data_IF_125400788979
#
_entry.id   IF_125400788979
#
_cell.length_a   1.000
_cell.length_b   1.000
_cell.length_c   1.000
_cell.angle_alpha   90.00
_cell.angle_beta   90.00
_cell.angle_gamma   90.00
#
_symmetry.space_group_name_H-M   'P 1'
#
loop_
_entity.id
_entity.type
_entity.pdbx_description
1 polymer ?
#
# COMPACT_ATOMS: atom_id res chain seq x y z
N UNK A 1 31.31 -1.78 18.88
CA UNK A 1 30.04 -1.26 18.54
C UNK A 1 28.65 -0.57 19.23
N UNK A 2 28.27 -1.71 19.88
CA UNK A 2 27.03 -1.54 20.56
C UNK A 2 27.12 0.14 21.00
N UNK A 3 28.20 0.04 22.09
CA UNK A 3 27.83 1.48 22.64
C UNK A 3 28.00 2.78 22.03
N UNK A 4 28.45 3.00 20.56
CA UNK A 4 28.35 3.90 19.66
C UNK A 4 26.78 4.30 18.74
N UNK A 5 26.44 2.87 18.41
CA UNK A 5 24.99 2.83 18.60
C UNK A 5 23.71 3.34 19.19
N UNK A 6 24.26 2.89 20.73
CA UNK A 6 23.24 3.42 22.12
C UNK A 6 23.33 4.88 21.85
N UNK A 7 24.69 5.44 21.84
CA UNK A 7 24.71 6.83 22.01
C UNK A 7 24.17 7.90 21.05
N UNK A 8 24.24 7.45 19.60
CA UNK A 8 23.72 7.95 18.48
C UNK A 8 22.30 7.84 18.47
N UNK A 9 21.57 7.10 18.90
CA UNK A 9 20.14 6.34 19.08
C UNK A 9 19.48 7.30 20.20
N UNK A 10 20.55 7.41 21.75
CA UNK A 10 20.27 8.63 23.10
C UNK A 10 19.98 9.84 22.09
N UNK A 11 20.87 10.28 20.95
CA UNK A 11 21.56 11.54 21.03
C UNK A 11 19.91 12.15 19.96
N UNK A 12 19.41 10.56 19.12
CA UNK A 12 18.55 10.97 18.25
C UNK A 12 16.62 10.96 18.55
N UNK A 13 17.02 10.39 20.15
CA UNK A 13 15.56 10.31 20.55
C UNK A 13 15.08 11.85 20.70
N UNK A 14 15.95 12.17 21.43
CA UNK A 14 14.75 13.88 21.50
C UNK A 14 14.14 14.45 20.34
N UNK A 15 15.04 14.21 19.62
CA UNK A 15 14.09 14.89 17.76
C UNK A 15 13.26 13.91 17.26
N UNK A 16 13.29 12.16 17.60
CA UNK A 16 12.61 11.45 17.11
C UNK A 16 11.49 11.30 17.80
N UNK A 17 11.32 11.91 19.07
CA UNK A 17 10.29 11.17 20.30
C UNK A 17 9.38 12.29 20.12
N UNK A 18 9.73 13.52 20.16
CA UNK A 18 8.64 14.92 20.29
C UNK A 18 7.88 15.23 19.47
N UNK A 19 6.79 15.54 19.39
CA UNK A 19 5.79 16.43 18.53
C UNK A 19 6.21 17.40 18.39
N UNK A 20 6.71 18.12 17.08
CA UNK A 20 6.91 19.58 16.51
C UNK A 20 6.00 19.79 15.74
N UNK A 21 5.65 21.49 16.57
CA UNK A 21 4.84 21.97 16.17
C UNK A 21 5.05 22.83 15.48
N UNK A 22 4.41 22.88 13.47
CA UNK A 22 4.63 23.56 12.78
C UNK A 22 3.80 24.98 12.40
N UNK A 23 4.08 26.06 12.76
CA UNK A 23 3.00 26.80 11.66
C UNK A 23 3.60 27.53 10.47
N UNK A 24 2.58 27.84 9.49
CA UNK A 24 2.69 28.23 8.45
C UNK A 24 2.36 28.95 8.10
N UNK A 25 1.47 29.96 8.94
CA UNK A 25 0.61 31.00 8.39
C UNK A 25 1.84 32.23 8.13
N UNK A 26 2.64 32.75 8.46
CA UNK A 26 3.67 33.34 7.31
C UNK A 26 4.05 32.72 6.13
N UNK A 27 3.84 31.81 5.40
CA UNK A 27 4.22 30.79 4.22
C UNK A 27 2.80 30.82 3.51
N UNK A 28 1.95 30.99 4.07
CA UNK A 28 -0.03 30.75 3.17
C UNK A 28 -0.19 32.66 3.13
N UNK A 29 0.59 33.72 3.89
CA UNK A 29 -0.14 35.03 3.86
C UNK A 29 1.13 35.45 2.50
N UNK A 30 2.16 34.90 2.67
CA UNK A 30 3.27 35.34 1.39
C UNK A 30 2.51 34.74 0.40
N UNK A 31 2.45 33.12 0.13
CA UNK A 31 1.04 32.80 -1.07
C UNK A 31 0.22 33.41 -1.76
N UNK A 32 -0.72 34.05 -0.45
CA UNK A 32 -1.78 35.02 -1.08
C UNK A 32 -1.44 36.31 -1.43
N UNK A 33 -0.24 37.01 -1.12
CA UNK A 33 0.40 38.06 -1.21
C UNK A 33 1.13 37.97 -3.08
N UNK A 34 1.71 36.76 -3.15
CA UNK A 34 2.42 36.67 -4.48
C UNK A 34 1.30 36.97 -5.29
N UNK A 35 2.25 37.38 -6.74
CA UNK A 35 1.64 37.04 -8.17
C UNK A 35 2.08 35.93 -8.45
N UNK A 36 0.43 36.10 -9.57
CA UNK A 36 0.69 34.45 -10.37
C UNK A 36 2.09 34.16 -11.29
N UNK A 37 2.50 35.12 -11.62
CA UNK A 37 4.06 34.59 -12.53
C UNK A 37 4.78 34.40 -10.98
N UNK A 38 5.03 35.02 -10.08
CA UNK A 38 5.94 34.23 -8.64
C UNK A 38 5.39 33.29 -8.00
N UNK A 39 4.10 32.87 -8.30
CA UNK A 39 3.83 31.41 -8.29
C UNK A 39 4.37 30.70 -8.90
N UNK A 40 4.47 31.20 -9.60
CA UNK A 40 4.81 29.73 -11.31
C UNK A 40 6.83 29.98 -11.01
N UNK A 41 7.73 30.88 -10.85
CA UNK A 41 8.89 30.78 -10.63
C UNK A 41 9.17 29.86 -9.10
N UNK A 42 8.35 30.78 -8.20
CA UNK A 42 8.82 30.12 -6.74
C UNK A 42 7.62 29.16 -6.49
N UNK A 43 7.79 27.85 -6.79
CA UNK A 43 7.06 27.00 -6.64
C UNK A 43 7.25 26.32 -5.29
N UNK A 44 7.01 26.93 -4.22
CA UNK A 44 7.18 26.26 -3.01
C UNK A 44 5.71 25.65 -2.44
N UNK A 45 4.30 25.69 -2.88
CA UNK A 45 3.19 24.91 -2.88
C UNK A 45 3.49 23.55 -3.16
N UNK A 46 3.39 22.56 -2.09
CA UNK A 46 3.55 20.65 -2.35
C UNK A 46 2.08 20.50 -2.58
N UNK A 47 1.05 21.09 -2.85
CA UNK A 47 -0.18 20.27 -3.37
C UNK A 47 -0.05 19.98 -4.61
N UNK A 48 0.95 20.63 -6.14
CA UNK A 48 1.13 20.19 -6.89
C UNK A 48 2.14 18.91 -7.08
N UNK A 49 2.79 18.47 -6.02
CA UNK A 49 3.73 17.38 -6.21
C UNK A 49 2.81 15.91 -5.92
N UNK A 50 3.13 15.04 -6.98
CA UNK A 50 2.86 13.45 -6.92
C UNK A 50 3.57 12.95 -5.73
N UNK A 51 3.43 13.39 -4.66
CA UNK A 51 3.79 12.15 -3.47
C UNK A 51 4.70 10.81 -3.56
N UNK A 52 3.98 9.80 -4.20
CA UNK A 52 4.59 8.62 -4.32
C UNK A 52 5.84 8.87 -5.36
N UNK A 53 5.56 9.43 -6.77
CA UNK A 53 6.73 9.50 -7.30
C UNK A 53 8.23 10.27 -6.48
N UNK A 54 7.41 11.38 -5.84
CA UNK A 54 8.74 12.12 -5.44
C UNK A 54 9.29 10.99 -3.84
N UNK A 55 8.58 10.41 -3.06
CA UNK A 55 8.92 9.71 -2.15
C UNK A 55 10.22 8.22 -3.01
N UNK A 56 9.45 8.06 -3.94
CA UNK A 56 10.06 6.67 -4.64
C UNK A 56 11.80 7.52 -5.01
N UNK A 57 11.71 8.33 -5.77
CA UNK A 57 12.49 8.88 -6.27
C UNK A 57 13.93 9.75 -4.98
N UNK A 58 12.72 9.78 -3.85
CA UNK A 58 14.05 10.47 -2.74
C UNK A 58 14.31 9.40 -2.02
N UNK A 59 13.84 8.07 -2.40
CA UNK A 59 14.22 6.67 -1.26
C UNK A 59 15.64 6.08 -2.14
N UNK A 60 15.12 6.29 -3.54
CA UNK A 60 16.04 5.59 -4.56
C UNK A 60 17.42 6.36 -4.55
N UNK A 61 17.36 7.54 -4.39
CA UNK A 61 18.19 8.60 -4.79
C UNK A 61 19.54 8.77 -3.18
N UNK A 62 18.12 8.82 -1.83
CA UNK A 62 19.36 8.87 -0.98
C UNK A 62 19.79 7.33 -0.91
N UNK A 63 19.17 5.62 -1.26
CA UNK A 63 20.18 4.91 -1.12
C UNK A 63 21.50 4.41 -2.27
N UNK A 64 20.98 5.00 -3.63
CA UNK A 64 22.44 5.44 -4.49
C UNK A 64 23.47 6.44 -4.20
N UNK A 65 22.86 7.94 -4.07
CA UNK A 65 24.28 8.84 -3.61
C UNK A 65 24.76 8.89 -2.43
N UNK A 66 23.74 8.66 -1.18
CA UNK A 66 24.25 8.62 0.27
C UNK A 66 24.66 7.10 0.80
N UNK A 67 23.65 6.19 0.92
CA UNK A 67 24.60 5.02 1.05
C UNK A 67 25.02 4.38 -0.07
N UNK A 68 25.22 5.06 -0.87
CA UNK A 68 26.52 4.38 -1.79
C UNK A 68 26.08 3.19 -2.05
N UNK A 69 25.05 2.42 -2.09
CA UNK A 69 24.39 0.40 -1.94
C UNK A 69 24.39 0.55 -4.04
N UNK A 70 24.67 -0.72 -3.86
CA UNK A 70 24.13 -1.24 -5.59
C UNK A 70 22.63 -1.11 -5.76
N UNK A 71 22.67 -1.15 -6.91
CA UNK A 71 21.22 -0.78 -7.36
C UNK A 71 20.53 -2.11 -7.81
N UNK A 72 21.60 -2.79 -8.82
CA UNK A 72 21.48 -4.56 -9.11
C UNK A 72 20.52 -5.18 -8.39
N UNK A 73 20.35 -5.03 -7.12
CA UNK A 73 20.03 -5.69 -6.13
C UNK A 73 18.39 -5.63 -6.23
N UNK A 74 18.05 -4.60 -6.50
CA UNK A 74 17.12 -3.80 -6.34
C UNK A 74 15.89 -4.87 -6.95
N UNK A 75 15.81 -5.28 -8.30
CA UNK A 75 14.64 -6.49 -8.63
C UNK A 75 14.79 -7.65 -7.97
N UNK A 76 16.05 -8.28 -7.79
CA UNK A 76 15.82 -9.15 -6.64
C UNK A 76 14.95 -9.21 -5.49
N UNK A 77 15.37 -7.82 -4.46
CA UNK A 77 14.80 -7.81 -2.92
C UNK A 77 13.15 -7.54 -3.47
N UNK A 78 12.66 -7.00 -4.90
CA UNK A 78 10.85 -7.00 -5.25
C UNK A 78 10.89 -8.30 -5.42
N UNK A 79 11.50 -9.00 -6.51
CA UNK A 79 11.23 -10.35 -6.32
C UNK A 79 10.97 -11.40 -4.86
N UNK A 80 11.82 -11.65 -4.66
CA UNK A 80 11.37 -12.33 -2.88
C UNK A 80 10.61 -11.79 -2.15
N UNK A 81 10.10 -9.89 -2.23
CA UNK A 81 8.82 -10.00 -1.25
C UNK A 81 7.94 -10.09 -2.30
N UNK A 82 8.00 -10.17 -3.03
CA UNK A 82 6.49 -10.95 -4.55
C UNK A 82 6.52 -12.01 -3.73
N UNK A 83 7.39 -13.05 -3.91
CA UNK A 83 7.64 -14.61 -3.45
C UNK A 83 6.81 -14.75 -2.16
N UNK A 84 7.29 -14.11 -1.06
CA UNK A 84 6.83 -13.96 0.54
C UNK A 84 5.59 -13.77 0.32
N UNK A 85 4.96 -12.63 -0.60
CA UNK A 85 3.50 -11.98 -0.82
C UNK A 85 2.74 -13.25 -1.07
N UNK A 86 3.26 -14.18 -1.95
CA UNK A 86 2.66 -14.55 -2.70
C UNK A 86 2.49 -16.24 -1.96
N UNK A 87 3.50 -16.72 -1.11
CA UNK A 87 3.25 -17.60 -0.34
C UNK A 87 2.04 -17.73 1.28
N UNK A 88 2.54 -16.23 1.16
CA UNK A 88 1.41 -15.66 2.17
C UNK A 88 0.05 -16.28 2.31
N UNK A 89 -0.33 -15.40 0.82
CA UNK A 89 -1.78 -15.65 0.48
C UNK A 89 -2.04 -17.07 -0.30
N UNK A 90 -1.42 -17.58 -1.02
CA UNK A 90 -1.29 -19.14 -0.60
C UNK A 90 -2.05 -20.44 0.32
N UNK A 91 -0.74 -19.50 1.46
CA UNK A 91 -1.43 -20.27 2.75
C UNK A 91 -2.49 -19.66 3.52
N UNK A 92 -3.13 -18.95 3.45
CA UNK A 92 -4.10 -18.19 4.06
C UNK A 92 -5.13 -18.76 3.17
N UNK A 93 -5.16 -18.92 1.82
CA UNK A 93 -6.22 -19.30 0.64
C UNK A 93 -6.20 -20.96 1.09
N UNK A 94 -5.14 -22.00 0.77
CA UNK A 94 -5.33 -23.04 1.67
C UNK A 94 -6.07 -22.99 3.24
N UNK A 95 -5.46 -22.75 3.70
CA UNK A 95 -6.26 -22.22 5.56
C UNK A 95 -8.20 -22.45 5.13
N UNK A 96 -8.25 -21.52 4.18
CA UNK A 96 -9.74 -20.91 4.20
C UNK A 96 -10.47 -22.53 3.38
N UNK A 97 -9.61 -22.43 2.55
CA UNK A 97 -10.32 -24.14 1.86
C UNK A 97 -10.42 -25.31 2.77
N UNK A 98 -9.80 -25.39 3.29
CA UNK A 98 -9.91 -26.88 4.48
C UNK A 98 -10.46 -26.17 5.69
N UNK A 99 -10.64 -25.42 5.92
CA UNK A 99 -11.44 -24.66 7.03
C UNK A 99 -13.11 -25.04 6.60
N UNK A 100 -13.04 -24.46 4.95
CA UNK A 100 -14.53 -24.64 5.18
C UNK A 100 -14.85 -26.12 4.29
N UNK A 101 -14.11 -26.82 3.55
CA UNK A 101 -14.32 -28.05 4.02
C UNK A 101 -14.79 -28.97 5.04
N UNK A 102 -14.07 -28.37 6.13
CA UNK A 102 -14.31 -29.23 7.56
C UNK A 102 -15.62 -28.89 7.94
N UNK A 103 -15.85 -27.95 7.62
CA UNK A 103 -17.27 -27.04 8.28
C UNK A 103 -18.77 -27.55 7.81
N UNK A 104 -18.48 -27.96 6.02
CA UNK A 104 -19.52 -28.93 5.20
C UNK A 104 -19.33 -30.08 5.86
N UNK A 105 -18.26 -30.46 5.92
CA UNK A 105 -18.52 -32.45 6.22
C UNK A 105 -19.21 -32.51 7.72
N UNK A 106 -18.67 -31.48 8.86
CA UNK A 106 -19.15 -31.73 9.96
C UNK A 106 -20.76 -31.08 10.24
N UNK A 107 -20.77 -30.20 9.70
CA UNK A 107 -22.33 -29.38 9.87
C UNK A 107 -23.39 -29.38 8.41
N UNK A 108 -24.69 -30.10 8.64
CA UNK A 108 -26.01 -29.79 8.10
C UNK A 108 -26.03 -28.34 7.16
N UNK A 109 -25.81 -27.32 8.34
CA UNK A 109 -26.12 -26.42 7.96
C UNK A 109 -24.96 -25.41 6.64
N UNK A 110 -23.97 -26.30 6.91
CA UNK A 110 -23.04 -25.27 5.88
C UNK A 110 -23.44 -26.04 4.24
N UNK A 111 -23.84 -27.43 4.27
CA UNK A 111 -24.05 -27.89 3.42
C UNK A 111 -25.50 -26.81 2.60
N UNK A 112 -26.74 -26.64 3.37
CA UNK A 112 -27.27 -26.32 2.59
C UNK A 112 -27.24 -25.19 2.31
N UNK A 113 -26.30 -24.04 2.95
CA UNK A 113 -25.64 -23.25 2.16
C UNK A 113 -25.05 -22.94 1.43
N UNK A 114 -24.42 -24.04 1.24
CA UNK A 114 -23.69 -24.12 -0.18
C UNK A 114 -24.31 -24.76 -1.39
N UNK A 115 -25.49 -25.21 -1.49
CA UNK A 115 -26.48 -25.98 -2.04
C UNK A 115 -27.20 -24.67 -2.52
N UNK A 116 -27.51 -23.87 -1.59
CA UNK A 116 -28.09 -22.53 -1.75
C UNK A 116 -27.38 -21.20 -2.64
N UNK A 117 -26.54 -21.10 -2.24
CA UNK A 117 -25.38 -20.34 -3.16
C UNK A 117 -25.04 -21.17 -4.18
N UNK A 118 -24.87 -22.27 -4.66
CA UNK A 118 -24.36 -22.78 -5.71
C UNK A 118 -25.60 -22.66 -6.87
N UNK A 119 -26.78 -23.09 -6.19
CA UNK A 119 -28.25 -22.92 -6.51
C UNK A 119 -29.10 -20.89 -7.28
N UNK A 120 -27.95 -19.93 -6.45
CA UNK A 120 -28.13 -18.88 -6.90
C UNK A 120 -27.42 -18.58 -7.94
N UNK A 121 -26.20 -18.55 -7.44
CA UNK A 121 -25.24 -18.53 -9.03
C UNK A 121 -25.52 -18.92 -10.10
N UNK A 122 -26.14 -20.35 -9.87
CA UNK A 122 -26.51 -21.06 -11.59
C UNK A 122 -27.61 -20.15 -12.04
N UNK A 123 -28.76 -19.78 -11.15
CA UNK A 123 -29.89 -19.10 -11.44
C UNK A 123 -29.46 -17.63 -12.10
N UNK A 124 -28.48 -16.62 -11.57
CA UNK A 124 -27.73 -15.62 -11.97
C UNK A 124 -27.25 -15.85 -13.42
N UNK A 125 -25.77 -17.24 -13.80
CA UNK A 125 -25.33 -17.07 -14.86
C UNK A 125 -26.55 -17.23 -15.85
N UNK A 126 -27.77 -18.30 -15.56
CA UNK A 126 -28.50 -18.31 -16.35
C UNK A 126 -29.79 -17.23 -17.10
N UNK A 127 -29.83 -15.81 -16.09
CA UNK A 127 -30.13 -15.17 -16.03
C UNK A 127 -29.60 -14.38 -17.22
N UNK A 128 -27.84 -13.86 -17.00
CA UNK A 128 -27.21 -13.18 -17.82
C UNK A 128 -26.78 -13.89 -19.20
N UNK A 129 -27.35 -15.46 -19.44
CA UNK A 129 -27.22 -16.07 -20.50
C UNK A 129 -27.64 -15.61 -21.08
N UNK A 130 -29.57 -15.53 -20.94
CA UNK A 130 -30.49 -15.32 -21.34
C UNK A 130 -30.70 -13.87 -21.65
N UNK A 131 -30.04 -13.11 -20.75
CA UNK A 131 -30.24 -11.38 -20.95
C UNK A 131 -29.47 -11.20 -22.28
N UNK A 132 -28.22 -11.58 -22.33
CA UNK A 132 -27.34 -11.80 -24.02
C UNK A 132 -27.81 -12.14 -24.80
N UNK A 133 -28.71 -13.19 -25.18
CA UNK A 133 -29.71 -13.70 -25.76
C UNK A 133 -30.58 -12.89 -26.55
N UNK A 134 -31.25 -11.67 -25.67
CA UNK A 134 -32.45 -10.87 -25.88
C UNK A 134 -31.83 -9.66 -26.49
N UNK A 135 -30.02 -9.39 -26.63
CA UNK A 135 -29.86 -8.22 -26.90
C UNK A 135 -30.51 -7.66 -28.39
N UNK A 136 -30.60 -6.49 -28.78
CA UNK A 136 -31.22 -5.85 -30.06
C UNK A 136 -29.98 -6.35 -31.59
#
# INVERSE_FOLDING_TARGET
MYNKLERALQSLDYFTSHHWEWSHDNADALMAKMGEEDKKIFKFDCRGLHWPTYMENYVLGTKKYVLKEDMDQLPIAKANLNKLRNIRWGFNTILIVVFWRVLIARTKIARNIWHLVVSLCFKFLQYLRISSTQGP
#
